data_IF_154010134472
#
_entry.id   IF_154010134472
#
_cell.length_a   1.000
_cell.length_b   1.000
_cell.length_c   1.000
_cell.angle_alpha   90.00
_cell.angle_beta   90.00
_cell.angle_gamma   90.00
#
_symmetry.space_group_name_H-M   'P 1'
#
loop_
_entity.id
_entity.type
_entity.pdbx_description
1 polymer ?
#
# COMPACT_ATOMS: atom_id res chain seq x y z
N UNK A 1 -8.21 1.51 -11.74
CA UNK A 1 -8.94 1.25 -12.50
C UNK A 1 -10.61 1.96 -10.95
N UNK A 2 -10.32 0.78 -10.06
CA UNK A 2 -11.10 1.76 -9.02
C UNK A 2 -11.08 3.28 -9.05
N UNK A 3 -10.31 3.83 -8.61
CA UNK A 3 -9.87 5.05 -7.96
C UNK A 3 -9.97 6.27 -9.24
N UNK A 4 -9.49 5.77 -10.31
CA UNK A 4 -9.45 6.62 -11.81
C UNK A 4 -10.42 7.26 -11.90
N UNK A 5 -12.01 7.18 -11.79
CA UNK A 5 -12.95 8.01 -12.04
C UNK A 5 -13.19 9.34 -11.36
N UNK A 6 -12.65 9.41 -9.81
CA UNK A 6 -12.37 9.94 -8.91
C UNK A 6 -11.20 11.22 -8.56
N UNK A 7 -10.12 10.57 -9.26
CA UNK A 7 -8.99 11.66 -9.17
C UNK A 7 -8.79 11.95 -11.06
N UNK A 8 -7.92 13.67 -10.27
CA UNK A 8 -7.46 14.49 -12.32
C UNK A 8 -5.98 13.52 -12.72
N UNK A 9 -5.53 12.85 -11.97
CA UNK A 9 -4.04 12.47 -11.78
C UNK A 9 -3.69 10.46 -11.12
N UNK A 10 -2.96 10.39 -11.29
CA UNK A 10 -2.48 8.95 -10.65
C UNK A 10 -0.68 9.31 -11.44
N UNK A 11 -0.08 9.20 -10.02
CA UNK A 11 0.90 8.94 -10.17
C UNK A 11 1.83 7.18 -9.88
N UNK A 12 2.35 6.86 -10.57
CA UNK A 12 3.28 5.55 -9.85
C UNK A 12 4.29 5.95 -10.34
N UNK A 13 5.14 5.71 -9.03
CA UNK A 13 6.16 5.65 -8.75
C UNK A 13 6.94 4.24 -8.63
N UNK A 14 7.56 3.78 -9.57
CA UNK A 14 8.50 2.46 -9.49
C UNK A 14 10.14 2.34 -9.57
N UNK A 15 10.76 2.26 -8.65
CA UNK A 15 11.92 1.63 -8.80
C UNK A 15 12.29 0.34 -9.73
N UNK A 16 13.68 1.12 -10.51
CA UNK A 16 14.48 -0.33 -10.93
C UNK A 16 15.20 -0.97 -10.23
N UNK A 17 14.86 -0.86 -8.71
CA UNK A 17 16.04 -1.87 -7.21
C UNK A 17 15.06 -2.57 -6.87
N UNK A 18 15.23 -3.04 -6.25
CA UNK A 18 14.42 -3.58 -5.02
C UNK A 18 14.96 -2.55 -3.58
N UNK A 19 14.36 -2.85 -2.52
CA UNK A 19 15.02 -1.84 -1.33
C UNK A 19 16.10 -3.27 -0.85
N UNK A 20 16.55 -4.35 -1.07
CA UNK A 20 17.56 -4.87 -0.71
C UNK A 20 18.77 -4.39 -1.68
N UNK A 21 18.23 -3.70 -2.63
CA UNK A 21 19.53 -3.25 -3.92
C UNK A 21 19.42 -4.11 -5.14
N UNK A 22 18.52 -5.17 -5.04
CA UNK A 22 18.80 -6.10 -6.21
C UNK A 22 18.25 -5.52 -7.46
N UNK A 23 18.69 -5.11 -8.97
CA UNK A 23 17.85 -4.58 -10.11
C UNK A 23 16.96 -5.51 -10.21
N UNK A 24 15.63 -4.83 -10.92
CA UNK A 24 14.39 -5.46 -11.33
C UNK A 24 13.96 -4.83 -12.08
N UNK A 25 13.35 -5.72 -13.28
CA UNK A 25 12.60 -4.94 -14.42
C UNK A 25 11.53 -4.18 -14.16
N UNK A 26 11.07 -3.14 -14.71
CA UNK A 26 9.63 -2.35 -14.77
C UNK A 26 8.53 -3.76 -15.11
N UNK A 27 7.70 -3.56 -14.01
CA UNK A 27 6.46 -4.59 -13.47
C UNK A 27 5.24 -3.36 -14.05
N UNK A 28 5.54 -2.16 -14.08
CA UNK A 28 4.31 -1.60 -14.60
C UNK A 28 3.78 -1.60 -16.15
N UNK A 29 2.25 -2.25 -16.33
CA UNK A 29 1.85 -2.46 -18.23
C UNK A 29 1.54 -1.22 -18.15
N UNK A 30 2.96 -0.39 -18.56
CA UNK A 30 3.15 0.41 -19.41
C UNK A 30 1.84 0.46 -20.53
N UNK A 31 1.82 -0.54 -21.49
CA UNK A 31 1.29 -0.53 -22.89
C UNK A 31 -0.13 -0.65 -22.87
N UNK A 32 -0.92 -0.85 -21.71
CA UNK A 32 -2.30 -0.91 -21.24
C UNK A 32 -2.72 0.19 -20.78
N UNK A 33 -2.05 1.20 -20.74
CA UNK A 33 -2.32 2.78 -19.64
C UNK A 33 -1.65 3.86 -20.88
N UNK A 34 -0.88 3.19 -21.59
CA UNK A 34 0.31 4.76 -22.58
C UNK A 34 -1.09 5.92 -22.94
N UNK A 35 -2.38 5.17 -23.57
CA UNK A 35 -3.98 6.70 -23.89
C UNK A 35 -4.20 7.00 -22.64
N UNK A 36 -4.00 6.41 -21.72
CA UNK A 36 -4.54 7.20 -20.27
C UNK A 36 -4.25 8.44 -19.74
N UNK A 37 -4.76 9.26 -20.17
CA UNK A 37 -3.38 11.22 -20.14
C UNK A 37 -4.16 10.80 -18.52
N UNK A 38 -4.77 10.71 -17.40
CA UNK A 38 -4.24 10.43 -16.10
C UNK A 38 -3.20 9.88 -15.28
N UNK A 39 -2.83 8.84 -16.08
CA UNK A 39 -2.04 8.04 -15.81
C UNK A 39 -0.18 8.61 -16.12
N UNK A 40 0.14 8.92 -15.49
CA UNK A 40 1.72 9.02 -15.03
C UNK A 40 2.89 8.10 -14.34
N UNK A 41 3.46 7.34 -14.94
CA UNK A 41 4.22 6.05 -14.81
C UNK A 41 6.06 6.81 -14.44
N UNK A 42 6.55 6.80 -13.70
CA UNK A 42 8.09 7.31 -13.28
C UNK A 42 8.62 5.87 -13.05
N UNK A 43 9.77 5.33 -13.71
CA UNK A 43 10.47 4.42 -13.62
C UNK A 43 11.88 4.83 -13.19
N UNK A 44 11.60 4.79 -11.83
CA UNK A 44 12.85 5.77 -11.03
C UNK A 44 14.43 4.30 -11.46
N UNK A 45 15.64 5.18 -12.04
CA UNK A 45 16.72 4.77 -12.28
C UNK A 45 17.72 4.16 -10.82
N UNK A 46 18.49 3.52 -10.77
CA UNK A 46 19.18 2.82 -9.66
C UNK A 46 20.13 3.95 -9.31
N UNK A 47 20.57 5.09 -10.02
CA UNK A 47 21.37 6.43 -9.84
C UNK A 47 20.83 7.07 -8.73
N UNK A 48 19.62 6.93 -8.26
CA UNK A 48 18.63 7.67 -7.38
C UNK A 48 18.56 7.37 -6.42
N UNK A 49 19.85 6.09 -6.00
CA UNK A 49 19.44 5.28 -4.70
C UNK A 49 21.23 5.01 -4.06
N UNK A 50 21.89 5.86 -4.72
CA UNK A 50 23.64 5.80 -4.50
C UNK A 50 23.81 6.28 -3.04
N UNK A 51 22.85 6.69 -2.76
CA UNK A 51 23.13 7.34 -1.29
C UNK A 51 22.28 6.91 -0.13
N UNK A 52 21.78 5.67 -0.77
CA UNK A 52 20.30 5.37 0.30
C UNK A 52 21.23 3.69 0.59
N UNK A 53 21.50 3.88 1.44
CA UNK A 53 22.64 2.63 2.14
C UNK A 53 21.68 1.65 2.49
N UNK A 54 20.54 2.08 3.23
CA UNK A 54 19.47 1.06 4.07
C UNK A 54 18.10 0.74 3.36
N UNK A 55 17.46 -0.43 3.82
CA UNK A 55 16.35 -0.55 2.60
C UNK A 55 15.11 0.39 2.76
N UNK A 56 14.98 0.93 4.19
CA UNK A 56 14.18 2.19 4.69
C UNK A 56 14.10 3.28 3.57
N UNK A 57 15.78 3.84 3.38
CA UNK A 57 16.33 4.64 2.47
C UNK A 57 15.62 4.66 1.43
N UNK A 58 15.78 3.64 1.08
CA UNK A 58 15.17 3.65 -0.52
C UNK A 58 13.42 3.49 -0.59
N UNK A 59 13.13 2.85 -0.31
CA UNK A 59 11.64 3.20 0.37
C UNK A 59 11.32 5.01 0.53
N UNK A 60 12.07 5.18 1.47
CA UNK A 60 11.71 6.88 1.67
C UNK A 60 11.99 7.42 0.25
N UNK A 61 13.23 7.30 -0.30
CA UNK A 61 13.52 8.13 -1.33
C UNK A 61 12.79 8.04 -2.67
N UNK A 62 12.50 6.76 -3.30
CA UNK A 62 11.05 6.55 -3.73
C UNK A 62 10.07 6.77 -3.59
N UNK A 63 9.22 7.00 -2.36
CA UNK A 63 8.17 7.95 -1.87
C UNK A 63 8.28 9.43 -2.26
N UNK A 64 9.53 10.23 -1.68
CA UNK A 64 9.56 11.56 -1.65
C UNK A 64 9.96 12.08 -3.27
N UNK A 65 10.41 11.32 -3.76
CA UNK A 65 10.52 11.63 -5.55
C UNK A 65 9.26 12.00 -6.08
N UNK A 66 8.35 11.08 -5.57
CA UNK A 66 6.83 11.95 -6.25
C UNK A 66 6.67 13.63 -6.16
N UNK A 67 6.96 14.40 -5.06
CA UNK A 67 6.97 15.56 -5.27
C UNK A 67 7.73 16.16 -6.34
N UNK A 68 8.94 15.62 -6.95
CA UNK A 68 9.35 16.72 -8.03
C UNK A 68 8.98 15.72 -9.37
N UNK A 69 7.84 15.16 -9.27
CA UNK A 69 6.86 14.28 -10.52
C UNK A 69 5.75 15.06 -10.71
N UNK A 70 5.17 15.94 -9.91
CA UNK A 70 4.31 16.45 -9.45
C UNK A 70 4.45 18.17 -9.76
N UNK A 71 3.20 18.75 -9.98
CA UNK A 71 2.78 20.23 -10.29
C UNK A 71 1.53 20.52 -9.32
N UNK A 72 2.16 20.78 -8.04
CA UNK A 72 1.30 20.59 -7.12
C UNK A 72 1.59 22.17 -6.57
N UNK A 73 -0.19 22.47 -6.45
CA UNK A 73 -0.51 23.75 -5.82
C UNK A 73 -1.03 23.20 -4.07
N UNK A 74 -1.11 24.87 -3.18
CA UNK A 74 -1.29 24.15 -2.04
C UNK A 74 -2.74 23.78 -1.52
N UNK A 75 -3.92 23.58 -2.95
CA UNK A 75 -5.35 23.33 -2.27
C UNK A 75 -5.42 22.33 -2.91
N UNK A 76 -4.27 21.51 -3.80
CA UNK A 76 -4.58 20.53 -4.23
C UNK A 76 -4.06 19.11 -3.23
N UNK A 77 -5.25 17.99 -3.73
CA UNK A 77 -5.28 17.22 -2.53
C UNK A 77 -4.40 15.95 -2.99
N UNK A 78 -3.24 15.58 -2.07
CA UNK A 78 -2.67 14.66 -2.51
C UNK A 78 -3.05 13.37 -1.81
N UNK A 79 -3.83 12.41 -2.45
CA UNK A 79 -3.75 10.65 -2.12
C UNK A 79 -2.69 10.05 -2.33
N UNK A 80 -1.78 9.32 -1.06
CA UNK A 80 -0.60 8.64 -0.98
C UNK A 80 -1.07 7.70 -0.13
N UNK A 81 -0.22 6.54 -1.17
CA UNK A 81 -0.81 4.47 -1.02
C UNK A 81 0.32 3.68 -1.66
N UNK A 82 0.09 3.03 -0.98
CA UNK A 82 1.48 1.65 -1.55
C UNK A 82 0.55 1.49 -2.70
N UNK A 83 0.72 0.51 -3.47
CA UNK A 83 0.30 -0.50 -4.61
C UNK A 83 -0.68 -1.28 -4.38
N UNK A 84 -0.16 -2.00 -3.22
CA UNK A 84 -1.39 -3.21 -2.34
C UNK A 84 -2.29 -2.23 -1.53
N UNK A 85 -2.60 -1.26 -1.30
CA UNK A 85 -3.46 -0.12 -0.83
C UNK A 85 -4.48 0.25 -1.39
N UNK A 86 -5.73 -0.14 -1.82
CA UNK A 86 -6.82 0.06 -2.80
C UNK A 86 -7.72 1.26 -1.91
N UNK A 87 -7.62 2.06 -2.24
CA UNK A 87 -9.19 2.98 -1.54
C UNK A 87 -10.52 2.81 -3.10
N UNK A 88 -11.39 2.64 -1.71
CA UNK A 88 -12.83 2.26 -2.75
C UNK A 88 -13.56 3.67 -2.86
N UNK A 89 -13.58 3.85 -4.51
CA UNK A 89 -13.39 5.20 -5.11
C UNK A 89 -14.77 6.25 -4.52
N UNK A 90 -15.92 5.25 -4.07
CA UNK A 90 -16.98 6.09 -3.43
C UNK A 90 -16.30 6.66 -2.02
N UNK A 91 -15.49 6.40 -1.32
CA UNK A 91 -14.90 7.06 -0.59
C UNK A 91 -14.33 8.67 -0.62
N UNK A 92 -13.86 8.31 -1.96
CA UNK A 92 -12.60 9.91 -1.89
C UNK A 92 -13.34 10.98 -2.09
N UNK A 93 -14.63 11.58 -2.00
CA UNK A 93 -15.06 12.77 -1.54
C UNK A 93 -15.04 13.09 -0.77
N UNK A 94 -15.45 12.18 0.02
CA UNK A 94 -15.33 12.22 1.73
C UNK A 94 -13.54 12.45 2.21
N UNK A 95 -12.93 11.96 1.63
CA UNK A 95 -11.39 12.01 1.82
C UNK A 95 -11.24 12.94 1.79
N UNK A 96 -11.47 13.68 0.71
CA UNK A 96 -11.55 14.89 -0.24
C UNK A 96 -11.92 15.88 1.19
N UNK A 97 -13.39 16.03 1.29
CA UNK A 97 -13.26 16.88 2.25
C UNK A 97 -12.99 17.14 3.42
N UNK A 98 -12.42 16.04 4.18
CA UNK A 98 -12.18 15.74 5.36
C UNK A 98 -10.58 16.34 5.64
N UNK A 99 -10.16 16.47 4.40
CA UNK A 99 -8.43 16.14 3.83
C UNK A 99 -8.19 18.08 3.91
N UNK A 100 -9.35 18.56 3.00
CA UNK A 100 -9.36 20.09 3.37
C UNK A 100 -9.57 21.44 4.30
N UNK A 101 -10.48 20.42 5.30
CA UNK A 101 -10.75 20.74 6.32
C UNK A 101 -9.78 20.66 7.44
N UNK A 102 -8.76 19.55 7.79
CA UNK A 102 -7.97 18.93 8.16
C UNK A 102 -6.60 19.30 8.04
N UNK A 103 -6.32 19.95 6.94
CA UNK A 103 -4.76 19.42 6.31
C UNK A 103 -4.28 18.22 5.93
N UNK A 104 -4.46 17.67 6.62
CA UNK A 104 -4.38 15.34 6.43
C UNK A 104 -4.94 15.30 7.20
N UNK A 105 -5.35 13.86 6.51
CA UNK A 105 -6.20 12.85 7.30
C UNK A 105 -5.95 11.34 6.78
N UNK A 106 -5.40 10.43 8.01
CA UNK A 106 -5.44 9.26 7.61
C UNK A 106 -6.59 8.08 7.22
N UNK A 107 -6.23 7.31 6.13
CA UNK A 107 -7.50 6.53 5.59
C UNK A 107 -7.37 4.79 5.81
N UNK A 108 -7.70 4.66 7.05
CA UNK A 108 -8.66 3.22 7.35
C UNK A 108 -8.33 2.27 6.42
N UNK A 109 -8.62 1.47 6.40
CA UNK A 109 -8.23 0.21 5.13
C UNK A 109 -8.56 -1.29 6.10
N UNK A 110 -9.49 -2.11 5.42
CA UNK A 110 -9.07 -3.37 6.11
C UNK A 110 -7.95 -4.09 5.70
N UNK A 111 -7.16 -5.25 6.19
CA UNK A 111 -6.80 -5.36 6.46
C UNK A 111 -6.10 -7.18 5.71
N UNK A 112 -6.34 -7.29 4.44
CA UNK A 112 -6.17 -8.92 3.92
C UNK A 112 -4.82 -9.39 3.74
N UNK A 113 -4.83 -11.05 4.11
CA UNK A 113 -3.93 -11.69 3.92
C UNK A 113 -3.95 -12.64 3.00
N UNK A 114 -2.54 -12.84 2.12
CA UNK A 114 -2.49 -14.32 1.47
C UNK A 114 -3.62 -14.22 0.05
N UNK A 115 -4.85 -13.98 0.41
CA UNK A 115 -6.02 -13.74 -0.81
C UNK A 115 -7.08 -12.48 -0.07
N UNK A 116 -8.26 -12.56 -1.16
CA UNK A 116 -8.59 -10.91 -1.33
C UNK A 116 -9.52 -11.09 -0.28
N UNK A 117 -9.97 -12.54 0.35
CA UNK A 117 -10.94 -12.75 1.16
C UNK A 117 -10.61 -12.80 2.52
N UNK A 118 -9.36 -13.08 2.58
CA UNK A 118 -8.63 -13.37 4.55
C UNK A 118 -8.22 -12.29 4.78
N UNK A 119 -8.97 -11.96 6.14
CA UNK A 119 -8.98 -10.72 6.51
C UNK A 119 -8.21 -10.66 8.30
N UNK A 120 -7.63 -9.86 8.91
CA UNK A 120 -7.29 -9.57 9.86
C UNK A 120 -8.79 -8.83 10.87
N UNK A 121 -9.34 -9.73 11.68
CA UNK A 121 -10.59 -8.66 12.05
C UNK A 121 -10.22 -7.80 13.03
N UNK A 122 -10.88 -7.01 13.28
CA UNK A 122 -11.08 -5.38 14.23
C UNK A 122 -9.61 -5.16 14.29
N UNK A 123 -9.04 -5.15 13.26
CA UNK A 123 -7.71 -4.08 12.56
C UNK A 123 -8.10 -3.05 11.62
N UNK A 124 -7.30 -1.88 11.49
CA UNK A 124 -8.01 -1.46 10.12
C UNK A 124 -6.18 -1.04 10.01
N UNK A 125 -5.31 -0.91 8.84
CA UNK A 125 -4.65 -0.75 8.22
C UNK A 125 -4.21 1.04 8.03
N UNK A 126 -3.45 1.84 9.16
CA UNK A 126 -3.67 3.58 8.98
C UNK A 126 -2.68 4.21 8.77
N UNK A 127 -1.60 2.95 7.52
CA UNK A 127 -0.62 3.82 6.62
C UNK A 127 -1.17 4.67 5.35
N UNK A 128 -1.97 4.64 4.39
CA UNK A 128 -2.56 5.00 3.59
C UNK A 128 -2.99 6.65 4.68
N UNK A 129 -2.70 7.80 3.36
CA UNK A 129 -2.97 9.13 3.94
C UNK A 129 -3.51 9.86 2.72
N UNK A 130 -4.67 10.89 2.92
CA UNK A 130 -3.91 12.34 1.94
C UNK A 130 -4.18 13.65 2.80
N UNK A 131 -3.37 14.38 2.11
CA UNK A 131 -2.66 15.69 2.66
C UNK A 131 -3.16 17.13 1.68
N UNK A 132 -3.34 18.06 2.04
CA UNK A 132 -3.35 19.18 1.34
C UNK A 132 -2.01 19.44 0.45
N UNK A 133 -2.04 19.72 -0.73
CA UNK A 133 -0.10 20.02 -0.93
C UNK A 133 0.18 21.61 -0.77
N UNK A 134 -0.21 21.87 0.18
CA UNK A 134 0.78 23.06 1.13
C UNK A 134 1.43 21.69 2.00
N UNK A 135 0.44 20.87 2.67
CA UNK A 135 1.10 19.74 3.74
C UNK A 135 2.22 18.87 2.91
N UNK A 136 1.94 18.58 2.18
CA UNK A 136 3.01 17.95 1.29
C UNK A 136 4.56 18.71 0.75
N UNK A 137 4.36 19.96 0.80
CA UNK A 137 5.41 21.24 0.38
C UNK A 137 6.30 21.02 2.09
N UNK A 138 5.34 21.45 3.22
CA UNK A 138 6.29 21.50 4.35
C UNK A 138 6.72 20.55 5.06
N UNK A 139 6.30 19.20 4.51
CA UNK A 139 6.82 18.37 5.16
C UNK A 139 6.88 16.96 3.61
N UNK A 140 8.49 15.76 4.05
CA UNK A 140 7.75 14.97 3.16
C UNK A 140 7.09 13.83 3.14
N UNK A 141 6.32 13.50 2.30
CA UNK A 141 5.99 12.10 2.26
C UNK A 141 6.06 11.11 2.72
N UNK A 142 7.16 10.99 2.83
CA UNK A 142 7.57 9.49 3.53
C UNK A 142 7.27 9.79 5.22
N UNK A 143 7.68 11.28 5.54
CA UNK A 143 8.12 11.81 7.29
C UNK A 143 5.97 11.44 7.27
N UNK A 144 4.84 11.95 6.52
CA UNK A 144 3.64 12.02 6.40
C UNK A 144 3.04 11.05 6.51
N UNK A 145 3.48 9.98 6.08
CA UNK A 145 3.33 8.32 6.41
C UNK A 145 3.46 7.06 7.38
N UNK A 146 4.39 8.20 7.61
CA UNK A 146 5.13 7.07 9.06
C UNK A 146 5.47 7.85 10.29
N UNK A 147 5.29 9.06 9.93
CA UNK A 147 5.60 10.03 11.54
C UNK A 147 7.47 10.04 12.43
N UNK A 148 7.15 10.67 13.32
CA UNK A 148 8.82 10.79 13.52
C UNK A 148 9.20 9.24 14.09
N UNK A 149 8.36 8.35 14.37
CA UNK A 149 8.58 7.44 15.18
C UNK A 149 8.09 6.12 14.53
N UNK A 150 9.07 5.08 12.94
CA UNK A 150 8.53 4.36 12.19
C UNK A 150 8.86 3.27 13.45
N UNK A 151 9.48 3.00 14.27
CA UNK A 151 9.78 1.56 15.16
C UNK A 151 8.42 1.47 16.00
N UNK A 152 7.88 2.28 16.31
CA UNK A 152 6.84 2.31 17.35
C UNK A 152 5.38 2.58 17.29
N UNK A 153 4.99 2.05 16.11
CA UNK A 153 3.51 2.07 15.04
C UNK A 153 2.48 3.18 15.84
N UNK A 154 2.74 3.92 16.88
CA UNK A 154 1.86 5.00 17.18
C UNK A 154 2.36 6.11 17.34
N UNK A 155 1.07 6.48 16.12
CA UNK A 155 0.84 7.69 15.49
C UNK A 155 0.47 8.41 16.52
N UNK A 156 1.69 9.47 17.14
CA UNK A 156 1.40 10.25 18.32
C UNK A 156 1.14 12.06 17.51
N UNK A 157 0.74 12.14 16.01
CA UNK A 157 -0.35 12.94 15.91
C UNK A 157 -1.55 12.51 16.04
N UNK A 158 -2.27 13.99 16.59
CA UNK A 158 -3.68 13.82 16.48
C UNK A 158 -4.57 14.24 14.78
N UNK A 159 -4.29 13.16 14.16
CA UNK A 159 -4.67 13.22 12.88
C UNK A 159 -6.06 12.76 13.07
N UNK A 160 -7.05 13.05 12.21
CA UNK A 160 -8.14 12.82 11.79
C UNK A 160 -8.04 11.39 11.42
N UNK A 161 -9.12 10.58 11.69
CA UNK A 161 -8.98 9.14 11.03
C UNK A 161 -10.63 8.95 10.45
N UNK A 162 -10.28 8.29 9.76
CA UNK A 162 -11.47 8.27 8.61
C UNK A 162 -11.68 6.68 8.34
N UNK A 163 -12.40 5.46 8.72
CA UNK A 163 -12.36 4.14 9.07
C UNK A 163 -12.78 3.89 7.50
N UNK A 164 -12.56 2.50 7.04
CA UNK A 164 -13.27 1.24 6.08
C UNK A 164 -13.43 2.18 4.85
N UNK A 165 -12.20 2.86 4.24
CA UNK A 165 -12.07 3.35 2.97
C UNK A 165 -11.57 3.09 2.18
N UNK A 166 -11.04 1.47 2.56
CA UNK A 166 -10.73 0.95 1.67
C UNK A 166 -9.70 -0.42 2.13
N UNK A 167 -8.71 -1.08 1.40
CA UNK A 167 -8.67 -2.47 1.54
C UNK A 167 -7.01 -2.43 0.91
N UNK A 168 -6.68 -2.75 2.09
CA UNK A 168 -4.85 -3.47 2.04
C UNK A 168 -4.86 -4.72 1.85
N UNK A 169 -4.23 -5.14 0.75
CA UNK A 169 -4.38 -6.69 0.33
C UNK A 169 -2.93 -7.48 -0.01
N UNK A 170 -1.95 -7.07 1.47
CA UNK A 170 -0.75 -7.95 1.93
C UNK A 170 -0.22 -9.30 1.69
N UNK A 171 0.82 -9.50 1.08
CA UNK A 171 0.89 -11.11 0.79
C UNK A 171 0.13 -11.53 -0.18
N UNK A 172 -0.21 -11.00 -0.95
CA UNK A 172 -0.76 -11.76 -2.08
C UNK A 172 -0.15 -12.48 -3.62
N UNK A 173 -0.63 -14.06 -4.06
CA UNK A 173 0.18 -14.29 -4.49
C UNK A 173 0.83 -15.81 -4.14
N UNK A 174 0.35 -16.27 -3.00
CA UNK A 174 1.14 -17.36 -3.02
C UNK A 174 2.77 -17.84 -2.20
N UNK A 175 2.75 -18.85 -1.76
CA UNK A 175 4.12 -18.27 -1.15
C UNK A 175 5.45 -18.54 -1.41
N UNK A 176 5.90 -18.70 -3.00
CA UNK A 176 6.67 -17.77 -3.46
C UNK A 176 7.16 -16.55 -3.80
N UNK A 177 5.76 -15.83 -3.78
CA UNK A 177 5.76 -14.23 -4.12
C UNK A 177 6.20 -13.85 -2.68
N UNK A 178 5.15 -14.66 -1.52
CA UNK A 178 5.62 -14.10 -0.28
C UNK A 178 7.16 -14.38 -0.03
N UNK A 179 7.93 -14.95 0.14
CA UNK A 179 9.73 -15.42 -0.10
C UNK A 179 10.31 -14.22 -0.73
N UNK A 180 9.72 -13.97 -1.81
CA UNK A 180 10.53 -12.95 -2.90
C UNK A 180 10.34 -11.82 -1.93
N UNK A 181 8.76 -11.25 -1.70
CA UNK A 181 8.50 -9.86 -0.88
C UNK A 181 9.42 -9.92 0.52
N UNK A 182 9.74 -11.10 1.41
CA UNK A 182 10.56 -11.35 2.59
C UNK A 182 11.72 -10.74 2.17
N UNK A 183 12.45 -11.20 0.70
CA UNK A 183 13.62 -10.59 0.42
C UNK A 183 13.93 -9.41 0.04
N UNK A 184 12.80 -8.64 -0.26
CA UNK A 184 13.34 -7.54 -1.07
C UNK A 184 12.36 -6.48 -0.66
N UNK A 185 11.43 -6.61 0.90
CA UNK A 185 10.98 -5.41 1.37
C UNK A 185 11.59 -5.01 2.26
N UNK A 186 11.37 -3.50 2.43
CA UNK A 186 12.45 -2.71 3.52
C UNK A 186 12.40 -3.01 5.10
N UNK A 187 11.61 -3.91 5.59
CA UNK A 187 11.58 -4.79 6.79
C UNK A 187 12.53 -5.58 6.29
N UNK A 188 14.00 -5.30 6.69
CA UNK A 188 15.28 -6.64 7.15
C UNK A 188 14.94 -7.59 8.17
N UNK A 189 14.41 -6.75 9.19
CA UNK A 189 14.39 -7.77 10.44
C UNK A 189 13.49 -9.11 10.34
N UNK A 190 13.12 -9.09 9.42
CA UNK A 190 11.94 -10.33 8.97
C UNK A 190 12.82 -11.37 8.30
N UNK A 191 13.81 -10.85 7.30
CA UNK A 191 14.73 -11.72 6.51
C UNK A 191 15.30 -12.67 6.85
N UNK A 192 14.64 -13.51 7.80
CA UNK A 192 15.50 -14.68 8.72
C UNK A 192 15.00 -15.77 7.91
N UNK A 193 16.00 -16.74 8.16
CA UNK A 193 15.78 -18.13 7.85
C UNK A 193 14.85 -18.86 8.23
N UNK A 194 14.47 -18.88 9.24
CA UNK A 194 13.44 -19.19 10.37
C UNK A 194 11.93 -19.01 9.82
N UNK A 195 11.73 -17.21 9.39
CA UNK A 195 10.57 -17.02 9.20
C UNK A 195 10.58 -17.96 7.41
N UNK A 196 11.63 -17.70 6.74
CA UNK A 196 11.90 -18.27 5.26
C UNK A 196 10.94 -19.90 5.76
N UNK A 197 11.39 -20.63 6.61
CA UNK A 197 11.00 -22.08 7.21
C UNK A 197 9.88 -22.25 7.21
N UNK A 198 8.81 -20.86 7.91
CA UNK A 198 7.78 -21.17 8.38
C UNK A 198 7.22 -20.68 7.53
N UNK A 199 7.29 -19.99 6.18
CA UNK A 199 6.49 -19.37 5.10
C UNK A 199 5.34 -20.36 4.87
N UNK A 200 5.54 -21.31 4.47
CA UNK A 200 4.05 -22.96 3.76
C UNK A 200 3.17 -22.93 4.83
N UNK A 201 3.84 -23.03 6.22
CA UNK A 201 2.60 -23.65 7.40
C UNK A 201 2.14 -22.21 7.81
N UNK A 202 2.52 -21.19 7.93
CA UNK A 202 1.89 -19.69 7.82
C UNK A 202 0.85 -19.46 6.90
N UNK A 203 1.31 -19.67 5.80
CA UNK A 203 0.19 -19.63 4.99
C UNK A 203 -0.94 -20.75 4.73
N UNK A 204 -0.90 -22.08 5.02
CA UNK A 204 -2.22 -22.83 5.30
C UNK A 204 -2.56 -22.72 6.36
N UNK A 205 -1.89 -22.35 7.35
CA UNK A 205 -2.87 -22.07 8.62
C UNK A 205 -3.30 -20.93 8.86
N UNK A 206 -3.00 -20.05 7.97
CA UNK A 206 -3.45 -18.55 8.12
C UNK A 206 -3.17 -17.67 9.51
N UNK A 207 -1.45 -18.09 9.33
CA UNK A 207 -1.22 -17.13 10.71
C UNK A 207 -0.76 -16.17 10.12
N UNK A 208 -0.05 -15.31 10.73
CA UNK A 208 0.90 -13.44 10.18
C UNK A 208 1.93 -14.29 9.89
N UNK A 209 2.03 -14.20 8.76
CA UNK A 209 3.96 -14.23 8.10
C UNK A 209 5.05 -14.14 8.61
N UNK A 210 5.05 -13.20 9.08
CA UNK A 210 6.10 -12.80 10.47
C UNK A 210 5.89 -12.67 11.70
N UNK A 211 4.66 -13.60 12.14
CA UNK A 211 4.72 -14.11 13.63
C UNK A 211 4.45 -12.72 14.09
N UNK A 212 3.87 -11.84 14.32
CA UNK A 212 3.66 -10.57 14.92
C UNK A 212 2.44 -10.95 15.87
N UNK A 213 2.98 -10.67 17.44
CA UNK A 213 2.31 -10.97 18.81
C UNK A 213 0.89 -10.40 18.80
N UNK A 214 0.37 -9.55 18.12
CA UNK A 214 -0.39 -8.48 17.77
C UNK A 214 -1.70 -8.96 17.35
N UNK A 215 -0.83 -9.53 16.30
CA UNK A 215 -2.10 -10.08 15.14
C UNK A 215 -2.81 -11.09 15.75
N UNK A 216 -4.18 -10.52 15.42
CA UNK A 216 -5.26 -11.83 15.80
C UNK A 216 -5.36 -13.03 14.94
N UNK A 217 -5.96 -14.06 14.88
CA UNK A 217 -6.13 -15.12 13.77
C UNK A 217 -6.60 -14.79 13.04
N UNK A 218 -6.54 -15.10 11.64
CA UNK A 218 -7.25 -14.45 9.92
C UNK A 218 -8.67 -15.24 9.59
N UNK A 219 -9.09 -14.78 9.25
CA UNK A 219 -10.83 -15.31 9.06
C UNK A 219 -10.93 -15.30 7.58
N UNK A 220 -11.61 -16.19 6.98
CA UNK A 220 -11.97 -16.36 6.14
C UNK A 220 -13.25 -15.31 5.80
N UNK A 221 -14.03 -14.45 4.68
CA UNK A 221 -15.24 -13.95 4.80
C UNK A 221 -15.71 -14.14 3.84
N UNK A 222 -16.97 -13.61 3.07
CA UNK A 222 -17.35 -13.61 1.55
C UNK A 222 -16.83 -12.54 1.18
N UNK A 223 -16.89 -12.15 -0.11
CA UNK A 223 -16.32 -10.70 -0.64
C UNK A 223 -18.02 -10.05 -0.63
N UNK A 224 -17.38 -8.92 0.32
CA UNK A 224 -18.28 -7.71 0.12
C UNK A 224 -18.89 -6.32 0.03
N UNK A 225 -19.46 -5.42 0.17
CA UNK A 225 -19.89 -4.37 -0.50
C UNK A 225 -18.82 -3.15 -0.01
N UNK A 226 -17.94 -4.00 1.10
CA UNK A 226 -16.57 -3.32 1.23
C UNK A 226 -15.39 -3.46 0.57
N UNK A 227 -15.38 -4.29 -0.44
CA UNK A 227 -14.69 -4.63 -1.25
C UNK A 227 -14.34 -3.76 -2.06
N UNK A 228 -13.26 -3.81 -3.12
CA UNK A 228 -13.45 -2.39 -4.27
C UNK A 228 -14.21 -3.17 -5.22
N UNK A 229 -15.27 -1.84 -5.80
CA UNK A 229 -16.01 -2.38 -6.96
C UNK A 229 -15.62 -3.03 -8.22
N UNK A 230 -14.16 -2.77 -8.46
CA UNK A 230 -13.19 -3.91 -9.50
C UNK A 230 -13.62 -4.99 -9.47
N UNK A 231 -13.23 -5.36 -8.12
CA UNK A 231 -13.17 -6.84 -7.45
C UNK A 231 -14.69 -7.26 -7.41
N UNK A 232 -15.82 -6.59 -6.74
CA UNK A 232 -17.26 -7.26 -6.90
C UNK A 232 -17.75 -7.63 -8.19
N UNK A 233 -17.38 -6.59 -9.18
CA UNK A 233 -18.36 -7.17 -11.04
C UNK A 233 -16.93 -7.86 -11.29
N UNK A 234 -16.13 -8.42 -11.17
CA UNK A 234 -14.98 -8.84 -11.86
C UNK A 234 -14.60 -10.51 -11.35
N UNK A 235 -15.70 -11.25 -10.58
CA UNK A 235 -15.20 -12.14 -9.87
C UNK A 235 -14.61 -12.98 -10.33
N UNK A 236 -15.10 -13.95 -11.80
CA UNK A 236 -14.00 -14.78 -12.53
C UNK A 236 -12.62 -14.37 -12.62
N UNK A 237 -12.21 -13.03 -12.74
CA UNK A 237 -11.19 -12.57 -12.93
C UNK A 237 -10.09 -12.60 -11.67
N UNK A 238 -10.72 -12.96 -10.30
CA UNK A 238 -10.28 -13.03 -9.27
C UNK A 238 -10.31 -14.09 -8.42
N UNK A 239 -11.08 -14.87 -9.05
CA UNK A 239 -11.54 -16.36 -8.33
C UNK A 239 -10.30 -17.05 -7.45
N UNK A 240 -8.87 -17.06 -8.55
CA UNK A 240 -7.97 -17.49 -8.43
C UNK A 240 -7.08 -17.20 -7.20
N UNK A 241 -7.42 -15.86 -6.39
CA UNK A 241 -7.03 -14.91 -5.39
C UNK A 241 -8.14 -15.34 -4.08
N UNK A 242 -9.32 -16.33 -4.31
CA UNK A 242 -10.03 -16.46 -2.93
C UNK A 242 -9.71 -17.68 -2.99
N UNK A 243 -9.67 -17.70 -0.92
CA UNK A 243 -9.55 -18.74 -0.62
C UNK A 243 -11.09 -19.47 0.07
N UNK A 244 -11.19 -20.71 -0.30
CA UNK A 244 -12.83 -21.59 0.00
C UNK A 244 -12.39 -21.83 1.80
N UNK A 245 -14.00 -21.52 1.39
CA UNK A 245 -14.40 -22.10 3.44
C UNK A 245 -14.20 -23.61 3.47
N UNK A 246 -14.17 -24.24 3.06
CA UNK A 246 -14.23 -25.94 2.86
C UNK A 246 -13.32 -26.45 3.02
N UNK A 247 -11.43 -25.87 3.04
CA UNK A 247 -10.69 -26.55 3.12
C UNK A 247 -9.69 -26.35 4.47
#
# INVERSE_FOLDING_TARGET
KEESPYVDKILIMEAAITHSGNLKPCNFPIDKYKDNKKVKHVFIKPEAFIDCPGRWDKEERQRNLAMSHLEVTDDDILIVTDVDEIINGENIEKIIIETRKHGIVRIGMRLFYYHINVIQPNFQWPHAYAATGKKCKESSLSFLRTGPDRNNGVFHTKFVYIPNCGNHFAWIGGTKKIEEKINNFAHEEFDTPEIKADIKKRFENLEDIVGRPWMEALTIIDIDELHPKTIRENMPEWAKYIRNKEM
#
